data_IF_024446760026
#
_entry.id   IF_024446760026
#
_cell.length_a   1.000
_cell.length_b   1.000
_cell.length_c   1.000
_cell.angle_alpha   90.00
_cell.angle_beta   90.00
_cell.angle_gamma   90.00
#
_symmetry.space_group_name_H-M   'P 1'
#
loop_
_entity.id
_entity.type
_entity.pdbx_description
1 polymer ?
#
# COMPACT_ATOMS: atom_id res chain seq x y z
N UNK A 1 24.40 -17.21 32.22
CA UNK A 1 25.14 -16.92 30.87
C UNK A 1 24.84 -17.18 29.38
N UNK A 2 24.46 -16.06 28.65
CA UNK A 2 24.16 -15.50 27.31
C UNK A 2 23.90 -13.77 27.02
N UNK A 3 25.08 -13.41 27.27
CA UNK A 3 25.48 -12.19 26.97
C UNK A 3 25.63 -11.71 25.46
N UNK A 4 24.18 -11.28 25.18
CA UNK A 4 24.69 -10.53 23.97
C UNK A 4 23.65 -8.98 24.07
N UNK A 5 24.33 -8.10 24.63
CA UNK A 5 24.04 -6.76 24.84
C UNK A 5 25.34 -6.21 23.71
N UNK A 6 24.84 -6.21 22.68
CA UNK A 6 25.80 -5.23 21.23
C UNK A 6 24.99 -5.45 20.23
N UNK A 7 24.76 -4.09 20.05
CA UNK A 7 24.47 -3.70 18.65
C UNK A 7 22.86 -2.96 17.83
N UNK A 8 22.10 -2.31 19.22
CA UNK A 8 20.95 -1.92 19.47
C UNK A 8 21.37 -0.60 18.56
N UNK A 9 21.10 -0.27 16.66
CA UNK A 9 21.52 0.77 16.24
C UNK A 9 20.04 1.49 16.70
N UNK A 10 20.42 2.94 16.66
CA UNK A 10 19.54 3.87 16.95
C UNK A 10 18.22 3.54 16.28
N UNK A 11 17.80 2.99 15.46
CA UNK A 11 16.80 2.39 14.56
C UNK A 11 15.90 1.17 14.94
N UNK A 12 16.50 0.89 16.29
CA UNK A 12 15.57 -0.44 16.78
C UNK A 12 14.28 0.19 17.54
N UNK A 13 13.54 0.87 16.70
CA UNK A 13 12.21 1.83 17.31
C UNK A 13 10.89 0.92 16.33
N UNK A 14 10.73 -0.30 16.32
CA UNK A 14 9.77 -0.99 15.65
C UNK A 14 8.79 -1.79 16.76
N UNK A 15 8.57 -0.59 17.82
CA UNK A 15 7.93 -1.94 19.08
C UNK A 15 6.85 -1.10 19.53
N UNK A 16 5.62 -1.04 19.57
CA UNK A 16 4.82 -0.41 20.04
C UNK A 16 4.73 0.19 21.48
N UNK A 17 4.76 1.53 21.54
CA UNK A 17 4.42 2.26 21.85
C UNK A 17 3.78 3.75 21.25
N UNK A 18 2.62 4.03 21.62
CA UNK A 18 1.58 5.15 21.36
C UNK A 18 2.47 6.76 21.51
N UNK A 19 2.66 7.23 21.15
CA UNK A 19 3.00 8.68 21.15
C UNK A 19 4.32 9.33 22.05
N UNK A 20 4.90 9.65 21.14
CA UNK A 20 5.82 10.68 21.20
C UNK A 20 6.39 11.54 19.46
N UNK A 21 6.22 13.02 19.25
CA UNK A 21 6.48 13.70 18.35
C UNK A 21 7.80 12.98 17.88
N UNK A 22 9.10 12.61 18.47
CA UNK A 22 10.16 12.81 18.36
C UNK A 22 10.23 11.24 17.47
N UNK A 23 9.60 10.17 17.82
CA UNK A 23 9.30 9.04 17.22
C UNK A 23 9.04 9.05 16.12
N UNK A 24 7.18 9.54 15.77
CA UNK A 24 7.01 9.94 14.72
C UNK A 24 8.33 10.54 13.44
N UNK A 25 8.61 11.62 13.90
CA UNK A 25 9.56 12.01 12.54
C UNK A 25 11.09 10.98 12.47
N UNK A 26 11.36 10.35 13.47
CA UNK A 26 12.38 9.43 12.80
C UNK A 26 11.97 8.38 12.23
N UNK A 27 10.84 7.99 12.01
CA UNK A 27 10.08 7.07 11.61
C UNK A 27 10.06 7.21 10.04
N UNK A 28 9.61 8.82 9.52
CA UNK A 28 9.59 8.99 8.43
C UNK A 28 10.68 9.49 7.88
N UNK A 29 11.95 10.05 8.73
CA UNK A 29 13.17 9.52 7.83
C UNK A 29 13.23 7.93 7.60
N UNK A 30 13.06 7.27 8.51
CA UNK A 30 13.71 5.79 8.25
C UNK A 30 12.66 5.01 6.79
N UNK A 31 11.71 5.53 6.33
CA UNK A 31 11.03 5.69 5.37
C UNK A 31 12.01 6.19 4.36
N UNK A 32 12.03 7.73 4.18
CA UNK A 32 12.77 8.19 3.45
C UNK A 32 14.00 7.72 3.14
N UNK A 33 15.17 7.31 3.97
CA UNK A 33 16.18 6.84 3.70
C UNK A 33 16.46 5.24 2.78
N UNK A 34 15.90 4.99 3.50
CA UNK A 34 15.17 4.08 1.98
C UNK A 34 14.97 3.68 0.23
N UNK A 35 13.76 4.97 0.71
CA UNK A 35 13.55 5.22 -0.31
C UNK A 35 14.58 5.84 -1.89
N UNK A 36 15.27 7.21 -0.87
CA UNK A 36 16.06 7.71 -1.58
C UNK A 36 17.60 7.43 -1.37
N UNK A 37 17.96 6.96 -0.39
CA UNK A 37 19.85 6.90 -0.38
C UNK A 37 20.24 5.75 -0.53
N UNK A 38 18.89 4.17 -0.57
CA UNK A 38 19.67 3.10 -0.72
C UNK A 38 19.83 3.12 -2.09
N UNK A 39 20.60 2.40 -2.29
CA UNK A 39 20.63 2.07 -4.14
C UNK A 39 20.50 0.78 -4.25
N UNK A 40 19.43 -0.20 -5.34
CA UNK A 40 18.59 0.64 -5.60
C UNK A 40 17.42 1.35 -4.79
N UNK A 41 16.59 2.73 -6.01
CA UNK A 41 15.77 3.81 -4.76
C UNK A 41 14.66 2.99 -4.57
N UNK A 42 13.84 3.08 -3.45
CA UNK A 42 12.66 2.65 -3.30
C UNK A 42 12.34 0.92 -2.69
N UNK A 43 13.59 0.60 -1.82
CA UNK A 43 13.87 -0.43 -1.12
C UNK A 43 12.88 -0.29 0.05
N UNK A 44 12.27 0.18 0.06
CA UNK A 44 11.18 0.28 1.52
C UNK A 44 10.13 -1.09 1.72
N UNK A 45 9.47 -0.93 0.38
CA UNK A 45 8.62 -2.70 0.77
C UNK A 45 9.78 -3.65 1.02
N UNK A 46 11.02 -4.10 0.45
CA UNK A 46 11.73 -4.91 0.95
C UNK A 46 11.77 -4.96 2.48
N UNK A 47 12.45 -3.98 3.23
CA UNK A 47 12.69 -3.64 4.66
C UNK A 47 11.26 -4.24 5.25
N UNK A 48 10.35 -3.55 4.91
CA UNK A 48 9.05 -3.81 5.73
C UNK A 48 8.87 -5.18 5.71
N UNK A 49 8.76 -5.65 4.50
CA UNK A 49 9.19 -7.68 4.85
C UNK A 49 9.97 -8.14 6.02
N UNK A 50 11.34 -7.71 6.03
CA UNK A 50 12.39 -8.15 7.20
C UNK A 50 11.73 -7.66 8.24
N UNK A 51 11.10 -6.41 8.58
CA UNK A 51 10.27 -5.73 9.96
C UNK A 51 9.02 -6.50 10.10
N UNK A 52 8.22 -7.30 9.16
CA UNK A 52 7.73 -8.06 9.46
C UNK A 52 7.94 -9.61 10.15
N UNK A 53 9.40 -9.83 9.26
CA UNK A 53 9.92 -11.47 9.92
C UNK A 53 10.29 -11.08 11.32
N UNK A 54 10.69 -9.80 11.93
CA UNK A 54 11.10 -9.69 13.08
C UNK A 54 9.81 -9.14 13.94
N UNK A 55 9.21 -8.36 14.02
CA UNK A 55 8.12 -7.88 14.55
C UNK A 55 6.89 -8.33 14.70
N UNK A 56 6.74 -9.54 13.98
CA UNK A 56 5.10 -9.75 13.36
C UNK A 56 4.55 -8.86 12.65
N UNK A 57 2.97 -9.86 12.15
CA UNK A 57 2.01 -9.60 11.29
C UNK A 57 1.73 -7.74 11.03
N UNK A 58 1.54 -7.33 11.89
CA UNK A 58 1.15 -6.16 12.33
C UNK A 58 2.31 -4.85 12.71
N UNK A 59 3.01 -4.51 11.99
CA UNK A 59 3.39 -3.41 12.35
C UNK A 59 3.35 -1.67 11.76
N UNK A 60 3.72 -0.78 12.61
CA UNK A 60 3.56 0.54 12.41
C UNK A 60 4.66 0.98 11.57
N UNK A 61 4.26 1.30 10.12
CA UNK A 61 5.74 2.15 9.36
C UNK A 61 5.66 3.26 9.12
N UNK A 62 4.95 4.07 9.69
CA UNK A 62 4.98 5.44 9.49
C UNK A 62 3.98 5.90 10.48
N UNK A 63 3.97 7.62 11.11
CA UNK A 63 2.94 7.68 12.16
C UNK A 63 1.45 7.59 11.20
N UNK A 64 1.93 7.55 10.36
CA UNK A 64 0.06 7.99 9.43
C UNK A 64 -0.34 6.75 9.11
N UNK A 65 0.71 5.57 9.00
CA UNK A 65 0.55 4.29 8.26
C UNK A 65 0.53 3.00 9.21
N UNK A 66 -0.12 2.05 8.90
CA UNK A 66 0.16 0.80 9.42
C UNK A 66 -0.02 -0.59 8.37
N UNK A 67 1.31 -1.18 8.68
CA UNK A 67 0.95 -2.57 7.80
C UNK A 67 1.00 -3.14 8.29
N UNK A 68 -0.07 -4.23 7.16
CA UNK A 68 -0.46 -4.97 7.77
C UNK A 68 -0.21 -6.27 6.74
N UNK A 69 0.27 -7.50 7.45
CA UNK A 69 0.66 -8.83 6.75
C UNK A 69 0.01 -10.04 6.62
N UNK A 70 -1.31 -10.03 7.32
CA UNK A 70 -2.02 -10.90 7.30
C UNK A 70 -3.57 -11.28 6.75
N UNK A 71 -3.79 -11.69 6.64
CA UNK A 71 -5.61 -12.33 6.19
C UNK A 71 -6.87 -12.51 6.70
N UNK A 72 -6.05 -12.42 7.99
CA UNK A 72 -7.10 -12.24 9.11
C UNK A 72 -8.12 -11.03 9.21
N UNK A 73 -6.95 -9.81 8.73
CA UNK A 73 -7.28 -8.13 8.85
C UNK A 73 -8.11 -8.02 7.35
N UNK A 74 -8.29 -8.78 6.11
CA UNK A 74 -8.82 -8.35 5.25
C UNK A 74 -10.08 -7.81 5.16
N UNK A 75 -10.80 -8.10 6.11
CA UNK A 75 -12.32 -7.76 5.65
C UNK A 75 -12.67 -6.40 6.60
N UNK A 76 -12.04 -6.47 7.48
CA UNK A 76 -11.43 -4.82 8.15
C UNK A 76 -10.80 -3.95 7.55
N UNK A 77 -10.01 -3.96 6.61
CA UNK A 77 -9.42 -3.04 6.11
C UNK A 77 -9.62 -2.76 4.55
N UNK A 78 -9.89 -4.24 3.93
CA UNK A 78 -11.00 -4.54 2.68
C UNK A 78 -12.54 -4.37 3.14
N UNK A 79 -13.03 -3.21 3.63
CA UNK A 79 -14.74 -3.55 4.41
C UNK A 79 -15.34 -4.46 2.88
N UNK A 80 -16.44 -4.42 3.18
CA UNK A 80 -17.48 -5.22 1.59
C UNK A 80 -18.66 -4.15 1.66
N UNK A 81 -19.70 -4.21 1.11
CA UNK A 81 -20.78 -3.45 0.71
C UNK A 81 -21.32 -3.36 1.71
N UNK A 82 -21.42 -1.41 2.12
CA UNK A 82 -22.57 -0.99 2.97
C UNK A 82 -21.06 -0.11 4.17
N UNK A 83 -19.80 -0.38 3.96
CA UNK A 83 -19.13 0.20 4.43
C UNK A 83 -18.43 1.75 4.29
N UNK A 84 -18.39 2.81 4.51
CA UNK A 84 -18.05 3.87 3.24
C UNK A 84 -16.36 4.26 4.05
N UNK A 85 -15.43 4.18 2.85
CA UNK A 85 -14.12 4.77 3.08
C UNK A 85 -13.52 5.29 2.30
N UNK A 86 -12.69 6.51 2.94
CA UNK A 86 -12.30 7.35 1.85
C UNK A 86 -10.48 6.92 1.48
N UNK A 87 -10.49 7.69 0.76
CA UNK A 87 -8.19 7.22 0.78
C UNK A 87 -7.84 8.19 1.21
N UNK A 88 -6.67 7.91 1.31
CA UNK A 88 -5.86 8.85 2.55
C UNK A 88 -4.80 9.58 1.38
N UNK A 89 -5.21 11.05 1.53
CA UNK A 89 -4.57 11.86 0.51
C UNK A 89 -3.33 11.83 -0.06
N UNK A 90 -2.51 11.86 1.33
CA UNK A 90 -1.42 11.66 0.88
C UNK A 90 -0.75 10.12 -0.36
N UNK A 91 -1.52 9.57 -0.16
CA UNK A 91 -1.42 7.95 -0.80
C UNK A 91 -2.20 8.36 -2.66
N UNK A 92 -3.48 8.96 -1.74
CA UNK A 92 -3.61 9.75 -3.79
C UNK A 92 -3.08 10.74 -4.45
N UNK A 93 -2.42 11.55 -3.49
CA UNK A 93 -1.21 12.08 -4.55
C UNK A 93 0.03 11.42 -5.43
N UNK A 94 0.31 10.71 -4.76
CA UNK A 94 1.37 9.78 -5.09
C UNK A 94 1.27 8.90 -6.69
N UNK A 95 0.08 8.70 -6.88
CA UNK A 95 -0.61 7.84 -7.89
C UNK A 95 -0.23 9.07 -9.57
N UNK A 96 0.42 10.60 -9.08
CA UNK A 96 0.23 11.29 -10.36
C UNK A 96 -0.88 11.38 -11.05
N UNK A 97 -1.76 11.16 -11.11
CA UNK A 97 -3.22 11.02 -11.94
C UNK A 97 -4.34 11.94 -11.46
N UNK A 98 -4.31 13.40 -11.28
CA UNK A 98 -5.03 13.77 -10.52
C UNK A 98 -6.11 14.26 -11.80
N UNK A 99 -7.47 14.08 -11.00
CA UNK A 99 -8.57 13.55 -11.49
C UNK A 99 -9.17 12.54 -11.68
N UNK A 100 -7.93 11.38 -11.92
CA UNK A 100 -8.51 10.40 -12.37
C UNK A 100 -9.94 9.36 -11.65
N UNK A 101 -10.01 8.28 -11.66
CA UNK A 101 -10.80 7.28 -11.18
C UNK A 101 -9.99 6.99 -10.10
N UNK A 102 -8.76 6.33 -10.19
CA UNK A 102 -7.67 5.83 -9.20
C UNK A 102 -7.63 7.16 -8.45
N UNK A 103 -7.49 8.68 -8.91
CA UNK A 103 -7.31 9.48 -7.82
C UNK A 103 -8.36 10.21 -7.42
N UNK A 104 -9.88 9.80 -7.11
CA UNK A 104 -10.77 9.60 -6.66
C UNK A 104 -10.45 9.72 -5.12
N UNK A 105 -10.54 10.89 -3.82
CA UNK A 105 -10.39 10.72 -2.67
C UNK A 105 -11.71 9.93 -2.24
N UNK A 106 -12.73 11.11 -1.91
CA UNK A 106 -14.46 10.77 -1.51
C UNK A 106 -14.57 8.96 -2.64
N UNK A 107 -15.37 8.31 -1.73
CA UNK A 107 -16.33 7.81 -1.64
C UNK A 107 -17.19 7.80 -2.76
N UNK A 108 -18.17 8.60 -2.81
CA UNK A 108 -19.28 9.62 -3.73
C UNK A 108 -18.77 9.79 -5.13
N UNK A 109 -17.81 10.54 -5.31
CA UNK A 109 -16.62 10.67 -6.29
C UNK A 109 -16.13 9.76 -6.92
N UNK A 110 -15.79 8.89 -6.37
CA UNK A 110 -15.01 7.10 -6.77
C UNK A 110 -16.02 6.61 -7.34
N UNK A 111 -17.46 6.04 -6.69
CA UNK A 111 -18.01 5.61 -7.11
C UNK A 111 -19.07 6.05 -8.21
N UNK A 112 -19.32 7.34 -8.53
CA UNK A 112 -19.81 7.91 -9.49
C UNK A 112 -18.97 7.93 -10.80
N UNK A 113 -17.16 8.20 -10.67
CA UNK A 113 -16.11 7.84 -11.92
C UNK A 113 -16.43 6.50 -12.26
N UNK A 114 -16.35 5.24 -10.95
CA UNK A 114 -16.20 3.90 -11.82
C UNK A 114 -17.38 3.45 -11.85
N UNK A 115 -18.65 4.25 -12.01
CA UNK A 115 -20.03 3.65 -12.61
C UNK A 115 -19.66 3.77 -14.13
N UNK A 116 -19.46 4.93 -14.26
CA UNK A 116 -19.25 5.35 -15.74
C UNK A 116 -18.37 4.04 -16.94
N UNK A 117 -17.77 3.48 -15.86
CA UNK A 117 -16.78 2.46 -16.66
C UNK A 117 -17.42 1.36 -16.32
N UNK A 118 -18.47 0.91 -15.70
CA UNK A 118 -19.01 -0.41 -15.72
C UNK A 118 -19.09 -1.46 -16.60
N UNK A 119 -19.54 -0.31 -18.09
CA UNK A 119 -20.10 -1.32 -19.16
C UNK A 119 -18.65 -1.96 -20.16
N UNK A 120 -17.64 -1.34 -19.88
CA UNK A 120 -16.50 -2.24 -20.32
C UNK A 120 -16.17 -3.73 -19.67
N UNK A 121 -16.57 -3.88 -18.24
CA UNK A 121 -16.48 -4.64 -17.48
C UNK A 121 -17.60 -5.79 -17.61
N UNK A 122 -18.55 -5.31 -18.35
CA UNK A 122 -19.65 -6.31 -18.98
C UNK A 122 -18.90 -7.48 -19.50
N UNK A 123 -19.42 -9.05 -18.90
CA UNK A 123 -19.28 -9.95 -19.31
C UNK A 123 -19.11 -10.21 -21.20
N UNK A 124 -20.32 -9.82 -21.26
CA UNK A 124 -20.45 -9.77 -23.19
C UNK A 124 -19.60 -8.54 -23.16
N UNK A 125 -18.41 -7.66 -23.06
CA UNK A 125 -18.03 -6.68 -23.53
C UNK A 125 -16.50 -7.44 -23.58
N UNK A 126 -15.89 -8.36 -22.29
CA UNK A 126 -15.22 -8.96 -22.20
C UNK A 126 -15.18 -10.05 -23.09
N UNK A 127 -16.01 -11.03 -23.50
CA UNK A 127 -15.95 -11.79 -24.33
C UNK A 127 -15.83 -11.77 -25.69
N UNK A 128 -16.09 -10.29 -25.99
CA UNK A 128 -16.10 -9.55 -27.03
C UNK A 128 -14.26 -9.54 -27.80
N UNK A 129 -13.96 -8.78 -26.47
CA UNK A 129 -12.01 -8.37 -26.48
C UNK A 129 -11.36 -9.59 -26.35
N UNK A 130 -12.03 -10.20 -25.66
CA UNK A 130 -11.34 -11.75 -25.77
C UNK A 130 -10.89 -12.07 -27.61
N UNK A 131 -11.66 -12.45 -28.02
CA UNK A 131 -11.27 -12.64 -29.24
C UNK A 131 -10.43 -11.81 -30.42
N UNK A 132 -10.71 -10.45 -29.91
CA UNK A 132 -9.52 -9.32 -30.65
C UNK A 132 -8.13 -9.70 -30.14
N UNK A 133 -7.98 -9.73 -28.64
CA UNK A 133 -6.59 -10.30 -27.84
C UNK A 133 -5.72 -11.47 -28.76
N UNK A 134 -7.09 -12.74 -28.49
CA UNK A 134 -6.73 -13.68 -29.01
C UNK A 134 -5.52 -13.54 -30.72
N UNK A 135 -6.48 -13.27 -31.28
CA UNK A 135 -6.40 -13.16 -32.64
C UNK A 135 -4.79 -12.25 -32.80
N UNK A 136 -4.73 -11.19 -31.56
CA UNK A 136 -3.00 -10.61 -31.61
C UNK A 136 -1.80 -11.28 -31.22
N UNK A 137 -2.66 -11.96 -30.05
CA UNK A 137 -1.41 -12.87 -29.61
C UNK A 137 -1.13 -14.21 -30.74
N UNK A 138 -2.61 -14.46 -31.28
CA UNK A 138 -2.03 -15.41 -32.40
C UNK A 138 -0.48 -14.84 -33.56
N UNK A 139 -0.11 -13.75 -34.15
CA UNK A 139 0.31 -13.36 -35.22
C UNK A 139 1.57 -13.01 -34.14
N UNK A 140 1.97 -13.10 -32.44
CA UNK A 140 3.16 -13.12 -31.86
C UNK A 140 3.99 -13.95 -31.48
N UNK A 141 3.05 -15.09 -31.77
CA UNK A 141 3.13 -16.28 -31.51
C UNK A 141 3.25 -16.98 -33.01
#
# INVERSE_FOLDING_TARGET
MATFLTSASPLTLAVIGFAGLLLTQVIKVYELYYDIFVAPSGQFFFELNRLHDIYGPVIRCNPDAIHVRDLYWYDILYTGPGHVRTKWDRSNRANASPGSVASAEGHELHRARRQALNPFFSKRTVDRLGESIRGYTEKLC
#
